data_IF_713719222181
#
_entry.id   IF_713719222181
#
_cell.length_a   1.000
_cell.length_b   1.000
_cell.length_c   1.000
_cell.angle_alpha   90.00
_cell.angle_beta   90.00
_cell.angle_gamma   90.00
#
_symmetry.space_group_name_H-M   'P 1'
#
loop_
_entity.id
_entity.type
_entity.pdbx_description
1 polymer ?
#
# COMPACT_ATOMS: atom_id res chain seq x y z
N UNK A 1 14.85 -15.04 -18.75
CA UNK A 1 15.35 -14.51 -17.56
C UNK A 1 14.93 -15.29 -16.45
N UNK A 2 15.56 -16.02 -15.46
CA UNK A 2 15.35 -16.99 -14.35
C UNK A 2 15.54 -16.32 -13.41
N UNK A 3 14.17 -16.13 -12.44
CA UNK A 3 13.62 -15.30 -11.32
C UNK A 3 14.43 -16.42 -10.45
N UNK A 4 15.73 -16.31 -9.84
CA UNK A 4 15.58 -17.16 -8.90
C UNK A 4 14.89 -16.65 -7.15
N UNK A 5 14.20 -17.62 -6.77
CA UNK A 5 13.58 -17.33 -5.22
C UNK A 5 14.71 -16.59 -4.49
N UNK A 6 14.27 -16.00 -3.92
CA UNK A 6 15.11 -15.04 -3.12
C UNK A 6 15.17 -16.28 -1.93
N UNK A 7 16.61 -15.66 -1.40
CA UNK A 7 16.87 -17.02 -0.09
C UNK A 7 16.18 -17.06 1.39
N UNK A 8 15.75 -17.69 1.94
CA UNK A 8 14.96 -17.82 3.01
C UNK A 8 15.23 -17.17 4.14
N UNK A 9 16.76 -16.38 3.85
CA UNK A 9 17.60 -15.84 4.92
C UNK A 9 16.81 -14.29 4.76
N UNK A 10 16.39 -13.94 3.70
CA UNK A 10 16.00 -12.47 3.30
C UNK A 10 14.91 -12.71 3.80
N UNK A 11 14.19 -13.45 3.73
CA UNK A 11 12.12 -13.50 4.38
C UNK A 11 12.28 -13.33 5.69
N UNK A 12 13.46 -13.25 6.32
CA UNK A 12 13.41 -12.84 7.66
C UNK A 12 14.21 -11.71 8.15
N UNK A 13 14.48 -10.57 6.88
CA UNK A 13 13.97 -9.84 7.43
C UNK A 13 13.72 -8.69 7.58
N UNK A 14 13.37 -7.74 8.28
CA UNK A 14 12.41 -6.50 8.79
C UNK A 14 11.45 -6.14 7.58
N UNK A 15 11.47 -6.18 6.80
CA UNK A 15 10.64 -6.19 5.61
C UNK A 15 9.44 -6.37 5.26
N UNK A 16 9.29 -7.77 6.10
CA UNK A 16 7.66 -8.06 6.67
C UNK A 16 6.91 -7.90 7.87
N UNK A 17 6.08 -6.93 8.06
CA UNK A 17 5.50 -6.55 9.35
C UNK A 17 5.54 -7.76 10.49
N UNK A 18 6.08 -7.57 11.72
CA UNK A 18 5.68 -8.29 12.92
C UNK A 18 4.86 -8.47 12.76
N UNK A 19 4.36 -10.05 13.19
CA UNK A 19 2.87 -10.61 13.22
C UNK A 19 2.48 -10.14 14.26
N UNK A 20 3.45 -9.37 15.41
CA UNK A 20 2.94 -8.79 16.83
C UNK A 20 1.61 -7.46 16.59
N UNK A 21 1.62 -6.49 15.17
CA UNK A 21 1.32 -5.66 15.42
C UNK A 21 -0.03 -5.72 14.72
N UNK A 22 -0.55 -6.59 14.39
CA UNK A 22 -2.35 -6.87 14.29
C UNK A 22 -3.22 -7.01 15.69
N UNK A 23 -2.12 -7.51 16.46
CA UNK A 23 -3.05 -7.44 17.66
C UNK A 23 -3.13 -6.34 18.58
N UNK A 24 -2.40 -4.92 18.40
CA UNK A 24 -3.00 -3.61 19.14
C UNK A 24 -3.73 -2.71 19.00
N UNK A 25 -4.51 -3.01 17.26
CA UNK A 25 -5.11 -1.66 16.81
C UNK A 25 -6.75 -2.49 17.28
N UNK A 26 -7.03 -3.57 17.56
CA UNK A 26 -8.60 -3.93 18.03
C UNK A 26 -9.39 -2.96 18.84
N UNK A 27 -9.11 -1.35 18.70
CA UNK A 27 -9.73 -0.23 18.86
C UNK A 27 -10.83 0.24 17.88
N UNK A 28 -10.61 -0.29 16.09
CA UNK A 28 -11.58 0.00 15.54
C UNK A 28 -12.02 -1.35 15.46
N UNK A 29 -13.83 -0.75 14.78
CA UNK A 29 -14.86 -1.77 15.43
C UNK A 29 -15.12 -2.86 14.11
N UNK A 30 -13.99 -2.66 13.29
CA UNK A 30 -13.92 -3.64 12.02
C UNK A 30 -13.31 -5.24 12.29
N UNK A 31 -14.18 -5.96 12.57
CA UNK A 31 -13.63 -7.78 12.79
C UNK A 31 -12.68 -7.92 13.41
N UNK A 32 -12.48 -9.21 13.90
CA UNK A 32 -11.62 -9.55 14.88
C UNK A 32 -10.27 -9.57 13.95
N UNK A 33 -9.09 -9.45 14.66
CA UNK A 33 -7.71 -9.71 13.53
C UNK A 33 -7.72 -11.66 13.07
N UNK A 34 -7.52 -11.59 11.34
CA UNK A 34 -7.38 -13.27 11.28
C UNK A 34 -5.54 -13.20 11.44
N UNK A 35 -5.41 -14.17 12.51
CA UNK A 35 -3.81 -14.44 11.94
C UNK A 35 -4.24 -15.74 11.32
N UNK A 36 -3.17 -15.55 9.77
CA UNK A 36 -3.41 -16.79 9.11
C UNK A 36 -2.30 -17.84 9.56
N UNK A 37 -2.13 -18.30 10.04
CA UNK A 37 -1.98 -19.41 11.25
C UNK A 37 -1.23 -20.93 10.09
N UNK A 38 0.07 -20.37 9.17
CA UNK A 38 0.14 -21.87 8.17
C UNK A 38 -0.22 -22.68 8.98
N UNK A 39 -1.15 -23.59 8.98
CA UNK A 39 -0.98 -25.33 9.59
C UNK A 39 0.24 -25.82 8.88
N UNK A 40 1.20 -26.71 9.43
CA UNK A 40 1.51 -27.23 8.59
C UNK A 40 0.80 -29.29 8.39
N UNK A 41 -0.37 -29.02 9.22
CA UNK A 41 -1.44 -30.23 8.99
C UNK A 41 -2.26 -30.44 7.87
N UNK A 42 -1.92 -31.29 6.74
CA UNK A 42 -3.15 -31.49 6.04
C UNK A 42 -4.19 -32.05 5.87
N UNK A 43 -5.27 -31.61 6.51
CA UNK A 43 -6.76 -31.66 6.67
C UNK A 43 -7.14 -31.63 5.49
N UNK A 44 -7.38 -33.14 5.46
CA UNK A 44 -8.28 -33.51 4.07
C UNK A 44 -9.84 -33.17 3.93
N UNK A 45 -9.98 -31.57 4.45
CA UNK A 45 -11.63 -31.29 4.15
C UNK A 45 -11.22 -29.91 3.42
N UNK A 46 -11.29 -30.33 1.78
CA UNK A 46 -11.64 -29.52 0.83
C UNK A 46 -13.14 -29.09 1.02
N UNK A 47 -13.32 -27.82 1.29
CA UNK A 47 -14.82 -27.41 1.25
C UNK A 47 -15.13 -27.58 -0.07
N UNK A 48 -15.91 -27.91 0.05
CA UNK A 48 -16.86 -28.04 -1.74
C UNK A 48 -17.06 -26.79 -2.07
N UNK A 49 -17.20 -25.90 -1.61
CA UNK A 49 -17.65 -24.55 -1.98
C UNK A 49 -16.76 -24.05 -2.30
N UNK A 50 -15.65 -24.33 -1.47
CA UNK A 50 -14.57 -23.34 -1.96
C UNK A 50 -13.63 -23.50 -3.68
N UNK A 51 -14.29 -24.83 -3.89
CA UNK A 51 -13.67 -25.29 -4.85
C UNK A 51 -14.66 -24.89 -6.17
N UNK A 52 -15.89 -24.68 -5.68
CA UNK A 52 -16.90 -23.94 -6.75
C UNK A 52 -16.53 -22.69 -6.89
N UNK A 53 -16.72 -22.13 -5.75
CA UNK A 53 -16.22 -20.55 -6.29
C UNK A 53 -14.92 -20.02 -6.50
N UNK A 54 -13.51 -20.75 -6.74
CA UNK A 54 -12.87 -20.69 -7.67
C UNK A 54 -12.70 -21.09 -9.12
N UNK A 55 -14.19 -21.92 -9.07
CA UNK A 55 -14.36 -22.35 -10.61
C UNK A 55 -15.14 -21.26 -11.16
N UNK A 56 -16.17 -20.50 -10.37
CA UNK A 56 -17.04 -19.34 -10.47
C UNK A 56 -16.04 -18.02 -11.11
N UNK A 57 -15.07 -17.87 -10.30
CA UNK A 57 -13.72 -16.75 -10.53
C UNK A 57 -12.97 -17.10 -11.94
N UNK A 58 -12.75 -18.91 -12.52
CA UNK A 58 -12.42 -18.82 -13.50
C UNK A 58 -13.00 -18.97 -14.85
N UNK A 59 -14.30 -18.87 -15.10
CA UNK A 59 -15.16 -19.39 -15.98
C UNK A 59 -15.62 -17.44 -16.54
N UNK A 60 -16.03 -16.85 -15.28
CA UNK A 60 -16.04 -15.68 -15.64
C UNK A 60 -14.67 -14.64 -15.96
N UNK A 61 -14.62 -14.14 -17.39
CA UNK A 61 -13.67 -13.68 -18.15
C UNK A 61 -13.86 -12.49 -17.41
N UNK A 62 -14.38 -11.88 -16.48
CA UNK A 62 -14.83 -10.37 -15.92
C UNK A 62 -12.98 -10.03 -15.36
N UNK A 63 -12.11 -9.46 -16.11
CA UNK A 63 -11.11 -8.63 -15.87
C UNK A 63 -11.44 -7.83 -14.56
N UNK A 64 -10.42 -8.09 -13.28
CA UNK A 64 -10.55 -7.54 -11.83
C UNK A 64 -10.28 -5.97 -12.23
N UNK A 65 -10.46 -5.21 -11.88
CA UNK A 65 -10.15 -3.78 -12.30
C UNK A 65 -9.84 -3.20 -10.98
N UNK A 66 -8.81 -2.31 -10.51
CA UNK A 66 -8.46 -1.54 -9.53
C UNK A 66 -8.56 -0.21 -9.69
N UNK A 67 -9.59 0.85 -9.43
CA UNK A 67 -9.19 2.11 -9.67
C UNK A 67 -8.17 3.08 -8.73
N UNK A 68 -7.15 3.09 -9.11
CA UNK A 68 -6.25 3.89 -8.13
C UNK A 68 -5.96 5.57 -7.74
N UNK A 69 -5.86 5.77 -7.05
CA UNK A 69 -5.30 7.11 -6.65
C UNK A 69 -4.15 6.90 -6.16
N UNK A 70 -3.11 7.82 -6.82
CA UNK A 70 -1.96 7.86 -5.89
C UNK A 70 -1.28 9.75 -5.65
N UNK A 71 -1.76 9.74 -4.32
CA UNK A 71 -0.70 11.34 -4.39
C UNK A 71 0.65 10.67 -3.33
N UNK A 72 1.62 11.56 -3.92
CA UNK A 72 2.98 11.67 -3.81
C UNK A 72 3.20 13.06 -2.89
N UNK A 73 3.32 12.79 -1.46
CA UNK A 73 3.54 13.55 -0.90
C UNK A 73 4.94 15.06 -1.04
N UNK A 74 4.56 15.80 -0.07
CA UNK A 74 5.42 17.44 -0.01
C UNK A 74 7.14 16.43 0.22
N UNK A 75 6.78 15.49 1.40
CA UNK A 75 8.40 15.05 1.72
C UNK A 75 8.99 14.23 1.01
N UNK A 76 8.48 12.99 -0.20
CA UNK A 76 8.75 12.37 -0.96
C UNK A 76 9.16 13.16 -2.17
N UNK A 77 8.52 14.27 -2.30
CA UNK A 77 9.00 15.03 -3.82
C UNK A 77 10.14 16.32 -2.99
N UNK A 78 10.10 16.67 -1.96
CA UNK A 78 11.90 16.74 -1.57
C UNK A 78 12.42 16.35 -1.77
N UNK A 79 12.26 15.32 -1.10
CA UNK A 79 13.25 13.63 -1.16
C UNK A 79 13.86 13.44 -2.16
N UNK A 80 13.06 13.71 -3.29
CA UNK A 80 13.26 12.99 -4.95
C UNK A 80 13.28 13.95 -6.21
N UNK A 81 13.00 15.31 -5.70
CA UNK A 81 13.31 16.44 -6.70
C UNK A 81 14.62 16.83 -7.19
N UNK A 82 15.22 16.69 -6.07
CA UNK A 82 17.01 17.09 -6.35
C UNK A 82 17.64 16.34 -7.17
N UNK A 83 17.29 14.91 -7.21
CA UNK A 83 17.59 13.73 -7.70
C UNK A 83 17.12 13.81 -9.64
N UNK A 84 16.57 14.39 -9.47
CA UNK A 84 15.16 14.34 -11.15
C UNK A 84 15.38 15.89 -11.53
N UNK A 85 16.82 16.62 -11.03
CA UNK A 85 16.63 17.82 -11.36
C UNK A 85 15.44 19.16 -11.34
N UNK A 86 14.89 19.14 -10.20
CA UNK A 86 13.89 19.40 -9.92
C UNK A 86 12.38 19.52 -11.54
N UNK A 87 12.55 18.34 -12.37
CA UNK A 87 11.74 18.12 -13.38
C UNK A 87 10.71 17.24 -13.22
N UNK A 88 9.30 17.68 -12.68
CA UNK A 88 8.13 17.45 -12.35
C UNK A 88 7.79 16.25 -13.41
N UNK A 89 7.84 15.89 -14.97
CA UNK A 89 8.04 15.18 -15.78
C UNK A 89 8.64 13.84 -15.33
N UNK A 90 9.45 14.11 -14.85
CA UNK A 90 10.55 12.86 -14.52
C UNK A 90 9.84 12.25 -13.26
N UNK A 91 9.07 13.04 -12.25
CA UNK A 91 9.11 12.34 -11.48
C UNK A 91 7.80 11.44 -11.29
N UNK A 92 7.19 12.69 -12.55
CA UNK A 92 5.76 11.77 -13.15
C UNK A 92 5.88 9.93 -14.06
N UNK A 93 7.09 10.44 -14.39
CA UNK A 93 7.54 9.40 -15.35
C UNK A 93 8.08 8.23 -13.71
N UNK A 94 8.45 8.10 -13.29
CA UNK A 94 9.36 7.57 -11.73
C UNK A 94 7.60 6.65 -11.39
N UNK A 95 6.92 7.54 -10.89
CA UNK A 95 5.37 7.46 -10.31
C UNK A 95 4.92 6.46 -11.28
N UNK A 96 4.95 6.66 -12.68
CA UNK A 96 4.45 5.51 -13.66
C UNK A 96 5.05 4.33 -13.46
N UNK A 97 6.32 4.50 -13.08
CA UNK A 97 6.57 3.33 -13.24
C UNK A 97 6.66 1.94 -11.52
N UNK A 98 6.33 3.37 -10.95
CA UNK A 98 6.50 2.38 -9.34
C UNK A 98 4.76 2.13 -9.85
N UNK A 99 3.97 2.58 -10.18
CA UNK A 99 2.74 2.11 -10.40
C UNK A 99 2.46 0.60 -11.12
N UNK A 100 3.51 0.85 -11.83
CA UNK A 100 3.83 -0.76 -13.40
C UNK A 100 4.28 -1.49 -12.77
N UNK A 101 5.60 -0.92 -11.72
CA UNK A 101 6.04 -2.52 -10.48
C UNK A 101 4.59 -2.94 -9.63
N UNK A 102 4.03 -2.16 -9.00
CA UNK A 102 2.53 -2.92 -8.23
C UNK A 102 2.22 -3.83 -9.29
N UNK A 103 1.64 -3.37 -10.72
CA UNK A 103 0.63 -3.79 -11.65
C UNK A 103 0.96 -5.34 -11.78
N UNK A 104 2.48 -4.94 -11.76
CA UNK A 104 3.21 -6.30 -12.29
C UNK A 104 3.30 -7.76 -11.16
N UNK A 105 3.24 -6.53 -9.74
CA UNK A 105 2.74 -7.91 -8.93
C UNK A 105 1.56 -8.65 -8.68
N UNK A 106 0.68 -7.79 -9.26
CA UNK A 106 -0.89 -8.32 -9.09
C UNK A 106 -1.06 -9.11 -10.78
N UNK A 107 -0.38 -9.02 -11.93
CA UNK A 107 0.03 -9.93 -12.75
C UNK A 107 0.04 -11.35 -12.21
N UNK A 108 0.85 -11.54 -11.13
CA UNK A 108 1.71 -12.77 -10.81
C UNK A 108 0.90 -14.04 -10.64
N UNK A 109 1.04 -15.16 -11.30
CA UNK A 109 0.52 -16.44 -11.43
C UNK A 109 -0.03 -16.79 -10.20
N UNK A 110 1.06 -16.48 -9.33
CA UNK A 110 1.12 -17.13 -7.66
C UNK A 110 -0.38 -16.70 -6.93
N UNK A 111 -0.85 -15.29 -7.85
CA UNK A 111 -1.88 -15.07 -7.14
C UNK A 111 -3.39 -15.87 -7.17
N UNK A 112 -3.37 -16.64 -8.63
CA UNK A 112 -4.87 -17.47 -9.26
C UNK A 112 -5.50 -16.49 -9.27
N UNK A 113 -5.39 -15.01 -9.05
CA UNK A 113 -6.49 -14.03 -10.53
C UNK A 113 -5.63 -12.89 -10.73
N UNK A 114 -5.56 -12.29 -11.75
CA UNK A 114 -4.96 -11.40 -12.32
C UNK A 114 -5.86 -10.32 -12.53
N UNK A 115 -5.17 -9.50 -11.30
CA UNK A 115 -6.34 -7.62 -11.28
C UNK A 115 -5.34 -6.59 -11.69
N UNK A 116 -6.15 -6.05 -12.55
CA UNK A 116 -5.92 -4.42 -13.31
C UNK A 116 -5.79 -3.55 -12.56
N UNK A 117 -4.62 -2.85 -12.33
CA UNK A 117 -4.27 -1.34 -11.89
C UNK A 117 -5.03 -0.31 -12.54
N UNK A 118 -5.83 0.47 -12.83
CA UNK A 118 -5.78 1.60 -13.84
C UNK A 118 -5.76 3.12 -12.55
N UNK A 119 -5.10 3.76 -13.29
CA UNK A 119 -4.42 4.80 -12.56
C UNK A 119 -5.42 5.82 -12.88
N UNK A 120 -6.20 6.46 -12.15
CA UNK A 120 -7.77 7.64 -12.28
C UNK A 120 -7.17 8.87 -11.80
N UNK A 121 -5.82 8.60 -10.85
CA UNK A 121 -5.24 10.21 -10.31
C UNK A 121 -4.10 10.09 -9.95
N UNK A 122 -3.36 11.06 -10.24
CA UNK A 122 -2.16 11.00 -9.68
C UNK A 122 -1.80 12.78 -9.15
N UNK A 123 -1.71 13.11 -7.90
CA UNK A 123 -1.40 13.98 -7.48
C UNK A 123 0.14 13.90 -6.93
N UNK A 124 1.22 15.33 -8.12
CA UNK A 124 2.66 15.23 -6.80
C UNK A 124 2.43 16.43 -6.02
N UNK A 125 2.21 16.50 -4.73
CA UNK A 125 2.29 17.77 -3.74
C UNK A 125 3.59 18.38 -3.71
N UNK A 126 3.92 18.93 -4.10
CA UNK A 126 4.73 20.27 -4.04
C UNK A 126 4.97 21.24 -2.79
N UNK A 127 3.65 21.43 -2.02
CA UNK A 127 3.42 21.70 -0.79
C UNK A 127 2.00 21.15 -0.04
N UNK A 128 2.58 20.76 1.18
CA UNK A 128 1.49 19.24 1.73
C UNK A 128 -0.01 20.71 1.99
N UNK A 129 -1.10 20.00 1.90
CA UNK A 129 -2.01 20.70 2.32
C UNK A 129 -2.23 20.79 3.90
N UNK A 130 -2.92 21.46 4.00
CA UNK A 130 -3.56 21.86 5.62
C UNK A 130 -4.31 21.15 6.22
N UNK A 131 -5.43 20.87 5.62
CA UNK A 131 -6.28 19.48 5.53
C UNK A 131 -5.85 17.87 5.51
N UNK A 132 -4.38 18.07 5.18
CA UNK A 132 -3.51 16.72 4.79
C UNK A 132 -2.17 16.78 6.02
N UNK A 133 -2.21 16.79 7.40
CA UNK A 133 -1.39 17.36 8.08
C UNK A 133 -0.14 15.74 7.67
N UNK A 134 1.16 15.72 8.05
CA UNK A 134 1.90 14.97 7.72
C UNK A 134 2.20 13.91 9.28
N UNK A 135 1.41 14.71 10.92
CA UNK A 135 1.39 14.43 11.63
C UNK A 135 3.21 13.62 12.13
N UNK A 136 3.65 14.22 11.09
CA UNK A 136 5.54 14.32 11.65
C UNK A 136 6.24 12.63 11.42
N UNK A 137 4.94 11.89 10.69
CA UNK A 137 5.00 10.32 10.22
C UNK A 137 4.19 9.51 11.07
N UNK A 138 3.55 9.86 12.40
CA UNK A 138 2.76 9.03 12.93
C UNK A 138 1.87 8.29 12.28
N UNK A 139 1.82 6.72 11.71
CA UNK A 139 1.43 6.39 11.03
C UNK A 139 -0.58 6.05 10.92
N UNK A 140 -0.60 5.88 12.31
CA UNK A 140 -2.07 6.00 12.22
C UNK A 140 -2.71 7.01 12.04
N UNK A 141 -1.87 8.25 12.79
CA UNK A 141 -2.99 9.68 12.72
C UNK A 141 -2.48 10.04 11.64
N UNK A 142 -1.71 9.69 10.51
CA UNK A 142 -1.21 10.02 8.87
C UNK A 142 -2.26 9.24 8.04
N UNK A 143 -2.68 7.87 8.45
CA UNK A 143 -3.09 6.95 7.57
C UNK A 143 -4.82 7.38 7.99
N UNK A 144 -5.31 7.87 9.15
CA UNK A 144 -6.76 8.00 8.94
C UNK A 144 -6.96 9.89 8.34
N UNK A 145 -5.52 10.90 8.86
CA UNK A 145 -6.04 11.87 7.92
C UNK A 145 -6.11 12.00 6.80
N UNK A 146 -5.16 10.83 5.77
CA UNK A 146 -5.09 10.61 4.68
C UNK A 146 -6.35 10.10 4.12
N UNK A 147 -6.82 8.52 4.62
CA UNK A 147 -8.23 8.42 4.24
C UNK A 147 -9.69 9.52 3.94
N UNK A 148 -9.32 10.48 5.23
CA UNK A 148 -10.19 11.83 5.10
C UNK A 148 -10.62 12.52 4.12
N UNK A 149 -8.68 12.54 4.03
CA UNK A 149 -8.89 13.69 2.75
C UNK A 149 -9.53 12.91 1.38
N UNK A 150 -8.71 11.64 1.54
CA UNK A 150 -8.99 11.19 0.10
C UNK A 150 -10.46 10.76 0.04
N UNK A 151 -11.14 10.22 0.83
CA UNK A 151 -12.61 10.54 1.01
C UNK A 151 -13.45 11.56 0.45
N UNK A 152 -12.97 12.74 0.70
CA UNK A 152 -13.44 14.03 0.48
C UNK A 152 -13.30 14.57 -0.95
N UNK A 153 -12.36 14.11 -1.48
CA UNK A 153 -11.83 14.62 -2.96
C UNK A 153 -12.11 13.29 -3.84
N UNK A 154 -12.78 12.23 -3.19
CA UNK A 154 -13.48 11.07 -4.50
C UNK A 154 -14.60 10.82 -4.67
N UNK A 155 -15.31 11.98 -6.08
CA UNK A 155 -16.75 11.32 -6.13
C UNK A 155 -17.32 10.53 -5.90
N UNK A 156 -18.52 10.80 -5.16
CA UNK A 156 -19.12 9.39 -4.36
C UNK A 156 -19.62 8.41 -5.28
N UNK A 157 -19.84 8.87 -6.85
CA UNK A 157 -20.85 8.23 -7.74
C UNK A 157 -19.73 7.10 -8.18
N UNK A 158 -19.68 5.57 -8.44
CA UNK A 158 -18.90 4.84 -8.78
C UNK A 158 -19.01 4.89 -10.67
N UNK A 159 -19.87 5.30 -11.30
CA UNK A 159 -20.19 5.75 -12.41
C UNK A 159 -19.27 7.24 -13.13
N UNK A 160 -18.70 7.53 -12.03
CA UNK A 160 -18.20 9.41 -12.25
C UNK A 160 -16.61 8.90 -12.66
N UNK A 161 -16.37 9.55 -13.48
CA UNK A 161 -14.88 9.09 -14.63
C UNK A 161 -13.88 9.55 -13.66
N UNK A 162 -13.80 10.00 -12.72
CA UNK A 162 -12.93 10.50 -11.91
C UNK A 162 -13.32 9.82 -10.32
N UNK A 163 -14.48 8.93 -10.18
CA UNK A 163 -13.66 7.68 -9.40
C UNK A 163 -12.59 7.24 -9.03
N UNK A 164 -12.54 6.55 -8.13
CA UNK A 164 -11.29 5.94 -7.86
C UNK A 164 -11.70 5.02 -6.46
N UNK A 165 -11.49 3.49 -6.41
CA UNK A 165 -11.89 2.38 -5.55
C UNK A 165 -11.12 2.47 -4.63
N UNK A 166 -9.47 3.43 -4.73
CA UNK A 166 -8.74 3.03 -3.58
C UNK A 166 -7.73 4.31 -3.80
N UNK A 167 -7.25 5.21 -2.48
CA UNK A 167 -6.02 6.27 -2.32
C UNK A 167 -4.99 5.36 -2.11
N UNK A 168 -3.91 5.76 -2.93
CA UNK A 168 -2.41 5.37 -2.25
C UNK A 168 -1.59 6.65 -1.68
N UNK A 169 -1.56 7.10 -0.53
CA UNK A 169 -0.77 8.13 -0.58
C UNK A 169 0.91 7.17 -0.02
N UNK A 170 1.78 8.10 -1.18
CA UNK A 170 3.29 7.39 -0.72
C UNK A 170 3.79 8.88 -0.27
N UNK A 171 4.50 8.47 0.69
CA UNK A 171 5.46 9.67 1.55
C UNK A 171 6.55 9.25 1.16
N UNK A 172 7.44 10.58 1.75
CA UNK A 172 8.87 10.35 2.05
C UNK A 172 9.13 10.54 3.63
N UNK A 173 8.22 10.62 4.53
CA UNK A 173 8.39 10.64 5.39
C UNK A 173 8.67 9.20 6.13
N UNK A 174 9.98 8.57 7.09
CA UNK A 174 9.84 8.06 8.23
C UNK A 174 9.03 7.49 9.01
N UNK A 175 8.10 6.19 8.64
CA UNK A 175 6.76 6.01 9.37
C UNK A 175 6.86 5.61 11.07
N UNK A 176 6.70 5.86 11.91
CA UNK A 176 6.40 5.02 12.98
C UNK A 176 5.31 5.26 13.92
N UNK A 177 5.05 4.15 15.09
CA UNK A 177 4.09 4.01 15.78
C UNK A 177 5.02 4.20 17.40
N UNK A 178 3.85 4.98 17.97
CA UNK A 178 4.34 4.90 19.74
C UNK A 178 4.13 3.71 20.23
N UNK A 179 5.33 2.61 20.50
CA UNK A 179 4.77 1.42 21.47
C UNK A 179 5.48 1.65 22.36
N UNK A 180 5.05 1.89 23.67
CA UNK A 180 5.20 1.36 25.32
C UNK A 180 6.31 2.92 25.51
N UNK A 181 5.33 3.96 25.23
CA UNK A 181 5.90 5.19 25.03
C UNK A 181 7.78 5.62 24.02
N UNK A 182 8.01 5.03 23.29
CA UNK A 182 8.93 4.67 22.09
C UNK A 182 8.64 4.45 20.80
N UNK A 183 9.55 5.29 20.47
CA UNK A 183 8.99 5.15 18.64
C UNK A 183 9.72 4.07 18.19
N UNK A 184 9.19 3.48 17.57
CA UNK A 184 9.13 2.35 16.73
C UNK A 184 9.03 2.33 14.73
N UNK A 185 10.02 2.53 14.16
CA UNK A 185 10.40 3.07 12.92
C UNK A 185 10.16 1.81 11.93
N UNK A 186 10.10 0.84 13.01
CA UNK A 186 9.94 -0.62 11.50
C UNK A 186 9.13 -1.01 10.57
N UNK A 187 7.71 0.03 10.53
CA UNK A 187 6.69 0.26 9.59
C UNK A 187 7.12 1.14 8.51
N UNK A 188 6.98 0.62 7.51
CA UNK A 188 7.11 0.96 5.69
C UNK A 188 5.59 1.50 5.12
N UNK A 189 4.72 0.41 5.49
CA UNK A 189 3.16 1.06 5.30
C UNK A 189 2.50 0.39 6.55
N UNK A 190 0.87 0.77 6.36
CA UNK A 190 -0.14 1.02 6.80
C UNK A 190 -1.29 0.78 6.04
N UNK A 191 -2.35 -0.11 6.18
CA UNK A 191 -3.86 -0.07 5.89
C UNK A 191 -4.86 -0.62 6.66
N UNK A 192 -6.05 -0.25 6.58
CA UNK A 192 -7.32 -1.24 7.20
C UNK A 192 -7.77 -2.56 6.80
N UNK A 193 -7.36 -3.42 7.10
CA UNK A 193 -7.67 -5.01 6.88
C UNK A 193 -9.02 -5.15 6.40
N UNK A 194 -9.64 -5.49 4.91
CA UNK A 194 -10.71 -5.34 4.68
C UNK A 194 -11.70 -4.43 4.32
N UNK A 195 -11.21 -2.97 3.75
CA UNK A 195 -11.94 -1.47 4.05
C UNK A 195 -11.94 -0.99 2.87
N UNK A 196 -11.94 -1.81 1.71
CA UNK A 196 -11.92 -1.37 0.21
C UNK A 196 -13.63 -1.11 0.02
N UNK A 197 -14.64 -1.73 0.32
CA UNK A 197 -15.60 -1.16 0.48
C UNK A 197 -16.69 -0.49 1.05
N UNK A 198 -15.65 0.23 2.17
CA UNK A 198 -15.90 1.25 3.24
C UNK A 198 -15.29 2.48 2.88
N UNK A 199 -16.01 3.80 2.00
CA UNK A 199 -15.28 5.07 2.16
C UNK A 199 -14.25 5.86 2.65
N UNK A 200 -14.56 5.73 3.78
CA UNK A 200 -13.21 5.98 5.16
C UNK A 200 -12.29 5.61 4.99
N UNK A 201 -12.17 4.12 4.89
CA UNK A 201 -11.00 3.15 4.78
C UNK A 201 -10.45 3.03 3.20
N UNK A 202 -11.10 2.68 2.20
CA UNK A 202 -10.22 2.56 1.03
C UNK A 202 -9.04 3.40 0.66
N UNK A 203 -7.93 3.19 1.31
CA UNK A 203 -6.86 4.14 1.08
C UNK A 203 -5.89 3.36 2.53
N UNK A 204 -4.32 3.26 1.41
CA UNK A 204 -3.47 3.28 2.35
C UNK A 204 -2.29 4.11 2.32
N UNK A 205 -1.28 3.62 3.45
CA UNK A 205 0.02 4.55 3.13
C UNK A 205 1.43 4.02 2.77
N UNK A 206 2.23 4.68 2.38
CA UNK A 206 3.24 3.45 2.08
C UNK A 206 4.63 4.35 1.79
N UNK A 207 5.70 4.35 2.63
CA UNK A 207 7.05 4.81 1.84
C UNK A 207 7.78 4.66 0.71
N UNK A 208 8.10 5.69 0.29
CA UNK A 208 8.80 5.54 -0.67
C UNK A 208 10.41 6.78 -0.62
N UNK A 209 11.48 5.94 -0.59
CA UNK A 209 12.64 6.61 0.37
C UNK A 209 12.53 6.29 1.32
N UNK A 210 14.14 6.83 1.80
CA UNK A 210 14.39 6.64 3.28
C UNK A 210 15.69 7.89 2.64
N UNK A 211 16.20 8.40 4.62
CA UNK A 211 16.56 9.24 4.55
C UNK A 211 17.77 8.09 5.65
N UNK A 212 19.18 8.47 5.28
CA UNK A 212 20.33 7.20 5.80
C UNK A 212 20.13 8.16 7.72
N UNK A 213 21.63 7.63 8.13
CA UNK A 213 22.00 8.00 9.72
C UNK A 213 21.99 9.51 9.93
N UNK A 214 22.02 9.92 8.84
CA UNK A 214 22.85 11.19 9.01
C UNK A 214 21.75 12.72 8.70
N UNK A 215 20.12 11.86 8.30
CA UNK A 215 19.09 12.55 7.70
C UNK A 215 19.33 13.10 6.32
N UNK A 216 20.34 12.13 5.55
CA UNK A 216 20.59 12.63 3.93
C UNK A 216 19.42 11.56 2.77
N UNK A 217 18.91 12.40 2.31
CA UNK A 217 18.42 12.12 1.54
C UNK A 217 18.41 10.98 0.73
N UNK A 218 18.09 9.52 0.88
CA UNK A 218 18.54 7.79 0.07
C UNK A 218 17.30 7.60 -0.63
N UNK A 219 16.90 8.20 -2.04
CA UNK A 219 16.22 7.61 -3.01
C UNK A 219 15.97 6.16 -3.84
N UNK A 220 17.19 5.63 -3.65
CA UNK A 220 17.61 5.01 -4.22
C UNK A 220 16.99 3.46 -4.01
N UNK A 221 16.76 3.37 -2.42
CA UNK A 221 16.17 2.50 -1.73
C UNK A 221 14.21 2.40 -2.36
N UNK A 222 14.09 3.66 -2.66
CA UNK A 222 12.37 3.86 -3.27
C UNK A 222 11.60 2.90 -3.54
N UNK A 223 12.22 1.64 -4.91
CA UNK A 223 11.43 0.93 -5.31
C UNK A 223 11.20 -0.46 -4.82
N UNK A 224 11.66 -0.41 -3.52
CA UNK A 224 11.36 -1.84 -2.07
C UNK A 224 9.67 -1.11 -2.37
N UNK A 225 9.77 -0.08 -2.44
CA UNK A 225 8.53 0.85 -1.72
C UNK A 225 7.26 -0.28 -2.78
N UNK A 226 7.41 -1.20 -3.56
CA UNK A 226 6.69 -1.30 -4.77
C UNK A 226 5.80 -2.72 -3.86
N UNK A 227 6.75 -3.15 -3.40
CA UNK A 227 6.50 -3.84 -2.89
C UNK A 227 5.42 -4.04 -1.27
N UNK A 228 5.97 -2.90 -1.04
CA UNK A 228 5.00 -2.34 0.75
C UNK A 228 4.01 -1.95 -0.05
N UNK A 229 3.88 -0.79 -0.75
CA UNK A 229 2.25 -0.71 -1.41
C UNK A 229 1.49 -2.06 -2.39
N UNK A 230 2.02 -2.39 -2.65
CA UNK A 230 0.99 -3.84 -3.08
C UNK A 230 0.84 -4.67 -1.78
N UNK A 231 2.03 -5.04 -0.96
CA UNK A 231 1.36 -5.44 0.71
C UNK A 231 -0.03 -4.60 1.21
N UNK A 232 0.31 -2.98 1.14
CA UNK A 232 -0.56 -2.93 2.14
C UNK A 232 -1.94 -2.96 1.35
N UNK A 233 -2.28 -2.29 -0.35
CA UNK A 233 -3.20 -2.77 -1.25
C UNK A 233 -3.85 -4.20 -1.36
N UNK A 234 -3.42 -5.44 -0.83
CA UNK A 234 -3.57 -6.91 -0.77
C UNK A 234 -4.19 -6.97 0.72
N UNK A 235 -3.97 -5.94 1.63
CA UNK A 235 -4.97 -6.25 2.99
C UNK A 235 -6.84 -5.31 2.57
N UNK A 236 -6.75 -5.10 1.42
CA UNK A 236 -7.95 -4.01 1.22
C UNK A 236 -8.81 -5.62 0.12
#
# INVERSE_FOLDING_TARGET
MEITPLRNDLASSSLFIDDHYVKEETSLPLGDPHVVKRSSSRSPFIDPDFETKRRLIRDTKENLTLELAVFFDEAAYRLFSPFLDGDDEKIRDMLLAYVNGIQALYHHPSLGVSIDISLIRLDIIQRQPIDLPHFGGERGSLLNSFCYYANAYNPPEDSHFHHWDMGLYVTGLDLYAIENGRKNGATMGLATVGGLCIPHYSCVIAELGVTDQLGKPYPSAGFTSVYIAAHEIGHK
#
